data_IF_764409204050
#
_entry.id   IF_764409204050
#
_cell.length_a   1.000
_cell.length_b   1.000
_cell.length_c   1.000
_cell.angle_alpha   90.00
_cell.angle_beta   90.00
_cell.angle_gamma   90.00
#
_symmetry.space_group_name_H-M   'P 1'
#
loop_
_entity.id
_entity.type
_entity.pdbx_description
1 polymer ?
#
# COMPACT_ATOMS: atom_id res chain seq x y z
N UNK A 1 27.32 53.62 -30.77
CA UNK A 1 26.94 52.74 -32.02
C UNK A 1 28.05 52.00 -31.76
N UNK A 2 28.27 50.97 -31.96
CA UNK A 2 28.20 49.24 -32.28
C UNK A 2 28.35 48.22 -30.80
N UNK A 3 28.11 47.29 -31.61
CA UNK A 3 27.92 45.66 -30.98
C UNK A 3 27.42 45.78 -30.08
N UNK A 4 26.25 44.66 -30.08
CA UNK A 4 26.26 43.31 -28.87
C UNK A 4 24.59 43.10 -29.19
N UNK A 5 24.94 42.49 -30.28
CA UNK A 5 23.78 41.11 -30.89
C UNK A 5 24.93 39.91 -30.26
N UNK A 6 24.56 38.69 -29.66
CA UNK A 6 24.83 37.61 -29.63
C UNK A 6 23.85 36.78 -28.70
N UNK A 7 23.17 35.95 -29.17
CA UNK A 7 23.06 34.57 -29.02
C UNK A 7 22.18 34.21 -27.48
N UNK A 8 20.88 34.26 -27.44
CA UNK A 8 19.68 33.94 -26.16
C UNK A 8 20.11 32.59 -26.95
N UNK A 9 20.83 31.47 -26.44
CA UNK A 9 21.20 30.06 -26.42
C UNK A 9 21.45 28.97 -25.18
N UNK A 10 20.90 28.84 -23.92
CA UNK A 10 21.33 28.51 -22.71
C UNK A 10 19.58 28.30 -21.92
N UNK A 11 18.63 28.04 -22.67
CA UNK A 11 17.62 27.79 -21.68
C UNK A 11 17.59 25.95 -22.35
N UNK A 12 18.23 25.19 -21.98
CA UNK A 12 18.17 23.78 -22.05
C UNK A 12 17.80 24.06 -20.33
N UNK A 13 16.62 24.13 -19.83
CA UNK A 13 16.13 23.95 -18.52
C UNK A 13 16.33 22.39 -18.44
N UNK A 14 17.29 21.42 -17.97
CA UNK A 14 17.09 19.95 -17.86
C UNK A 14 16.24 20.22 -17.22
N UNK A 15 14.77 19.99 -17.99
CA UNK A 15 13.46 18.82 -18.07
C UNK A 15 14.11 17.14 -17.60
N UNK A 16 15.11 17.35 -16.54
CA UNK A 16 14.79 15.64 -15.61
C UNK A 16 12.97 15.70 -15.70
N UNK A 17 12.82 14.75 -16.47
CA UNK A 17 11.29 14.26 -15.46
C UNK A 17 12.07 13.58 -14.67
N UNK A 18 11.42 14.38 -13.66
CA UNK A 18 10.69 13.62 -12.43
C UNK A 18 10.77 12.54 -12.30
N UNK A 19 11.06 11.19 -12.25
CA UNK A 19 10.68 9.72 -12.69
C UNK A 19 9.74 9.79 -11.82
N UNK A 20 8.73 9.65 -11.70
CA UNK A 20 6.99 9.83 -11.52
C UNK A 20 7.06 8.03 -10.55
N UNK A 21 7.74 7.47 -11.17
CA UNK A 21 8.29 6.21 -10.23
C UNK A 21 10.00 5.95 -10.09
N UNK A 22 10.07 5.22 -9.03
CA UNK A 22 11.51 4.50 -8.74
C UNK A 22 11.76 3.61 -9.90
N UNK A 23 13.31 3.15 -9.98
CA UNK A 23 13.73 2.34 -11.14
C UNK A 23 13.00 0.79 -11.31
N UNK A 24 12.62 0.61 -9.85
CA UNK A 24 12.08 -0.64 -9.86
C UNK A 24 10.38 -1.05 -9.96
N UNK A 25 10.03 -0.25 -9.83
CA UNK A 25 8.75 0.45 -9.93
C UNK A 25 8.06 0.80 -11.37
N UNK A 26 9.33 1.25 -11.88
CA UNK A 26 9.17 1.26 -13.75
C UNK A 26 9.88 0.10 -14.45
N UNK A 27 10.35 -0.88 -13.90
CA UNK A 27 10.59 -1.97 -14.45
C UNK A 27 9.41 -2.44 -14.31
N UNK A 28 8.44 -2.75 -13.56
CA UNK A 28 7.54 -3.28 -13.21
C UNK A 28 6.40 -2.70 -14.90
N UNK A 29 6.13 -1.52 -14.84
CA UNK A 29 5.11 -0.33 -16.06
C UNK A 29 5.83 -1.51 -17.07
N UNK A 30 7.05 -1.39 -17.27
CA UNK A 30 7.61 -1.57 -18.44
C UNK A 30 7.35 -3.07 -18.96
N UNK A 31 7.51 -3.93 -18.44
CA UNK A 31 7.92 -5.29 -18.59
C UNK A 31 6.17 -6.29 -18.43
N UNK A 32 5.50 -5.81 -17.21
CA UNK A 32 4.00 -6.56 -17.27
C UNK A 32 2.92 -6.14 -17.78
N UNK A 33 2.06 -6.70 -18.04
CA UNK A 33 0.92 -6.56 -18.71
C UNK A 33 -0.58 -7.11 -17.91
N UNK A 34 -1.13 -6.50 -18.56
CA UNK A 34 -2.78 -6.64 -17.71
C UNK A 34 -2.93 -7.86 -17.54
N UNK A 35 -3.61 -8.56 -16.38
CA UNK A 35 -3.76 -10.07 -15.97
C UNK A 35 -2.40 -10.77 -15.81
N UNK A 36 -1.51 -10.36 -15.78
CA UNK A 36 -0.51 -11.48 -15.82
C UNK A 36 -0.16 -11.33 -14.31
N UNK A 37 0.22 -12.69 -13.67
CA UNK A 37 1.43 -12.62 -12.57
C UNK A 37 2.34 -11.70 -12.16
N UNK A 38 2.86 -10.63 -11.40
CA UNK A 38 4.17 -9.92 -10.80
C UNK A 38 4.64 -11.25 -9.82
N UNK A 39 5.99 -11.54 -10.32
CA UNK A 39 6.69 -12.01 -8.83
C UNK A 39 6.60 -11.47 -7.90
N UNK A 40 6.99 -12.27 -6.50
CA UNK A 40 6.80 -11.45 -5.43
C UNK A 40 8.28 -10.60 -5.06
N UNK A 41 9.01 -10.52 -5.48
CA UNK A 41 10.31 -9.79 -5.69
C UNK A 41 10.01 -8.28 -6.38
N UNK A 42 9.20 -8.22 -7.24
CA UNK A 42 8.56 -7.19 -8.17
C UNK A 42 7.82 -6.36 -7.16
N UNK A 43 6.97 -7.16 -6.75
CA UNK A 43 5.95 -6.42 -5.67
C UNK A 43 6.69 -6.12 -4.75
N UNK A 44 7.54 -6.46 -3.86
CA UNK A 44 8.06 -5.70 -3.05
C UNK A 44 9.28 -4.54 -3.41
N UNK A 45 9.47 -4.68 -4.71
CA UNK A 45 9.98 -3.22 -5.13
C UNK A 45 8.86 -1.98 -5.01
N UNK A 46 7.61 -2.65 -5.90
CA UNK A 46 6.60 -1.70 -5.82
C UNK A 46 6.04 -1.65 -4.03
N UNK A 47 6.07 -2.71 -2.97
CA UNK A 47 5.69 -1.84 -2.13
C UNK A 47 6.63 -1.09 -1.09
N UNK A 48 7.84 -0.66 -1.31
CA UNK A 48 8.39 0.19 -0.71
C UNK A 48 9.27 1.44 -1.78
N UNK A 49 8.76 1.49 -2.62
CA UNK A 49 8.33 2.77 -3.53
C UNK A 49 6.79 3.41 -3.66
N UNK A 50 5.87 2.32 -3.28
CA UNK A 50 4.41 3.09 -3.22
C UNK A 50 4.76 4.39 -1.64
N UNK A 51 3.88 4.96 -2.03
CA UNK A 51 3.83 6.30 -0.50
C UNK A 51 2.25 5.33 0.22
N UNK A 52 1.67 4.97 -0.62
CA UNK A 52 0.39 4.00 0.04
C UNK A 52 -0.10 3.03 -1.17
N UNK A 53 -0.73 1.86 -0.49
CA UNK A 53 -1.80 1.03 -1.24
C UNK A 53 -2.94 1.35 -0.96
N UNK A 54 -3.75 1.60 -1.52
CA UNK A 54 -5.67 1.62 -1.38
C UNK A 54 -6.14 0.25 -1.90
N UNK A 55 -6.95 -0.21 -0.93
CA UNK A 55 -7.81 -1.70 -1.31
C UNK A 55 -8.85 -1.19 -1.69
N UNK A 56 -9.96 -1.99 -2.69
CA UNK A 56 -11.12 -1.44 -3.57
C UNK A 56 -11.71 -0.31 -2.61
N UNK A 57 -10.54 1.35 -3.45
CA UNK A 57 -10.73 1.97 -3.52
C UNK A 57 -12.26 2.93 -4.48
N UNK A 58 -12.45 3.71 -3.88
CA UNK A 58 -13.94 4.24 -4.54
C UNK A 58 -13.79 5.79 -4.26
N UNK A 59 -13.30 7.10 -5.54
CA UNK A 59 -12.83 8.06 -5.43
C UNK A 59 -11.71 8.41 -4.68
N UNK A 60 -11.49 9.33 -3.98
CA UNK A 60 -10.60 9.26 -2.49
C UNK A 60 -10.27 8.36 -1.39
N UNK A 61 -11.30 7.24 -1.35
CA UNK A 61 -11.18 6.38 -0.17
C UNK A 61 -11.29 5.37 -0.37
N UNK A 62 -10.20 4.27 0.94
CA UNK A 62 -10.17 3.06 0.30
C UNK A 62 -10.68 2.43 1.32
N UNK A 63 -11.42 1.31 1.17
CA UNK A 63 -11.52 0.22 1.98
C UNK A 63 -10.86 -0.31 3.43
N UNK A 64 -9.58 -0.97 2.71
CA UNK A 64 -8.61 0.15 3.97
C UNK A 64 -6.93 0.02 3.27
N UNK A 65 -5.83 0.47 3.79
CA UNK A 65 -4.89 1.15 3.08
C UNK A 65 -3.89 0.29 3.82
N UNK A 66 -2.39 0.23 3.00
CA UNK A 66 -1.29 -0.28 3.75
C UNK A 66 -0.12 0.93 3.61
N UNK A 67 1.06 0.26 4.13
CA UNK A 67 2.21 1.36 4.04
C UNK A 67 3.49 0.53 3.92
N UNK A 68 3.98 -0.09 3.34
CA UNK A 68 5.14 -0.99 3.51
C UNK A 68 6.20 -0.36 4.33
N UNK A 69 7.20 -0.89 5.22
CA UNK A 69 7.71 -0.60 6.00
C UNK A 69 9.22 -0.75 5.60
N UNK A 70 9.28 -2.42 6.07
CA UNK A 70 10.48 -2.99 5.69
C UNK A 70 10.72 -4.05 4.98
N UNK A 71 11.34 -4.46 4.26
CA UNK A 71 11.34 -5.73 3.68
C UNK A 71 12.89 -6.28 4.19
N UNK A 72 13.05 -7.31 5.24
CA UNK A 72 14.18 -7.96 6.15
C UNK A 72 14.72 -9.37 4.89
N UNK A 73 14.99 -9.97 4.22
CA UNK A 73 15.26 -11.22 3.64
C UNK A 73 13.51 -11.86 3.05
N UNK A 74 12.61 -12.30 3.90
CA UNK A 74 11.71 -13.03 3.18
C UNK A 74 10.61 -11.96 3.92
N UNK A 75 10.85 -11.67 4.88
CA UNK A 75 10.08 -10.91 6.27
C UNK A 75 9.75 -9.60 5.65
N UNK A 76 8.28 -9.08 5.83
CA UNK A 76 7.75 -7.64 5.20
C UNK A 76 6.94 -7.19 6.45
N UNK A 77 6.93 -5.98 6.49
CA UNK A 77 6.61 -5.13 7.79
C UNK A 77 5.48 -4.10 6.98
N UNK A 78 4.22 -4.00 7.16
CA UNK A 78 3.71 -2.89 6.89
C UNK A 78 2.64 -2.56 8.04
N UNK A 79 2.55 -1.10 7.87
CA UNK A 79 1.38 -0.60 8.61
C UNK A 79 -0.60 -0.64 7.63
N UNK A 80 -1.31 -1.76 8.33
CA UNK A 80 -2.57 -1.64 7.94
C UNK A 80 -3.63 -0.38 8.24
N UNK A 81 -3.81 0.47 7.94
CA UNK A 81 -5.28 1.34 8.52
C UNK A 81 -6.61 0.86 8.05
N UNK A 82 -7.17 1.07 8.59
CA UNK A 82 -8.88 1.28 8.02
C UNK A 82 -9.98 1.25 9.51
N UNK A 83 -11.30 2.21 9.03
CA UNK A 83 -12.16 2.26 10.21
C UNK A 83 -12.15 0.70 11.02
N UNK A 84 -12.22 0.77 12.21
CA UNK A 84 -12.80 0.01 12.89
C UNK A 84 -14.30 0.09 13.15
N UNK A 85 -14.63 1.03 13.38
CA UNK A 85 -16.22 1.63 13.87
C UNK A 85 -16.56 2.72 12.69
N UNK A 86 -17.81 3.40 12.87
CA UNK A 86 -18.58 4.54 12.05
C UNK A 86 -18.24 5.87 12.66
N UNK A 87 -16.82 5.61 13.94
CA UNK A 87 -16.32 6.53 14.66
C UNK A 87 -15.16 6.48 15.24
N UNK A 88 -14.28 5.27 14.39
CA UNK A 88 -13.07 5.16 15.28
C UNK A 88 -12.61 4.57 13.63
N UNK A 89 -10.97 5.45 13.55
CA UNK A 89 -10.20 4.40 12.40
C UNK A 89 -9.23 3.80 13.16
N UNK A 90 -8.58 2.83 12.71
CA UNK A 90 -7.32 1.90 13.61
C UNK A 90 -6.04 2.01 12.43
N UNK A 91 -5.16 2.06 12.92
CA UNK A 91 -3.78 1.47 12.48
C UNK A 91 -2.86 0.74 13.38
N UNK A 92 -2.41 -0.45 12.61
CA UNK A 92 -1.56 -1.39 13.63
C UNK A 92 -0.33 -1.99 12.18
N UNK A 93 0.83 -2.28 13.12
CA UNK A 93 1.68 -3.30 12.41
C UNK A 93 1.57 -4.46 12.29
N UNK A 94 1.41 -5.16 11.10
CA UNK A 94 1.20 -7.20 10.51
C UNK A 94 2.60 -7.01 10.05
N UNK A 95 2.78 -8.50 10.71
CA UNK A 95 4.36 -9.38 9.39
C UNK A 95 3.62 -9.77 8.45
N UNK A 96 4.17 -9.94 7.48
CA UNK A 96 4.03 -11.04 6.55
C UNK A 96 5.57 -11.86 6.07
N UNK A 97 5.14 -13.30 5.36
CA UNK A 97 6.30 -13.69 4.32
C UNK A 97 6.40 -13.96 3.12
N UNK A 98 7.78 -13.57 2.53
CA UNK A 98 7.35 -14.33 0.96
C UNK A 98 7.73 -15.44 1.06
N UNK A 99 7.12 -16.24 -0.05
CA UNK A 99 7.11 -17.62 -0.26
C UNK A 99 7.28 -17.99 -1.72
N UNK A 100 7.75 -19.21 -2.05
CA UNK A 100 7.70 -19.53 -3.07
C UNK A 100 8.19 -18.86 -4.74
N UNK A 101 8.98 -17.69 -4.12
CA UNK A 101 8.99 -16.72 -5.22
C UNK A 101 7.72 -15.84 -5.69
N UNK A 102 6.65 -15.71 -4.71
CA UNK A 102 5.14 -15.84 -5.87
C UNK A 102 4.47 -15.06 -4.39
N UNK A 103 4.38 -15.49 -3.50
CA UNK A 103 2.98 -15.09 -2.27
C UNK A 103 3.49 -14.36 -1.81
N UNK A 104 3.30 -13.35 -1.10
CA UNK A 104 3.24 -12.87 0.38
C UNK A 104 2.13 -13.86 1.84
N UNK A 105 2.55 -14.52 2.87
CA UNK A 105 1.78 -15.02 3.81
C UNK A 105 1.63 -14.62 4.86
N UNK A 106 0.39 -14.05 5.53
CA UNK A 106 0.59 -13.89 7.22
C UNK A 106 1.05 -15.27 7.84
N UNK A 107 1.94 -14.38 8.96
CA UNK A 107 2.85 -15.34 9.87
C UNK A 107 1.95 -15.72 10.89
N UNK A 108 0.47 -15.06 11.16
CA UNK A 108 -0.30 -15.17 12.41
C UNK A 108 0.25 -14.28 13.72
N UNK A 109 1.39 -13.02 13.39
CA UNK A 109 1.56 -12.02 14.25
C UNK A 109 0.66 -11.32 15.10
N UNK A 110 0.48 -11.22 16.28
CA UNK A 110 -0.26 -10.63 16.97
C UNK A 110 0.01 -9.05 16.84
N UNK A 111 -0.85 -8.45 15.87
CA UNK A 111 -0.75 -7.40 15.51
C UNK A 111 -1.26 -6.35 17.08
N UNK A 112 -2.38 -7.06 17.78
CA UNK A 112 -3.60 -5.92 18.52
C UNK A 112 -2.27 -5.22 19.14
N UNK A 113 -1.47 -5.37 20.05
CA UNK A 113 -0.59 -4.36 20.50
C UNK A 113 0.08 -3.10 20.43
N UNK A 114 0.10 -3.48 19.04
CA UNK A 114 0.41 -2.66 17.81
C UNK A 114 -0.03 -1.14 17.75
N UNK A 115 -1.81 -1.46 17.70
CA UNK A 115 -2.96 -0.47 17.75
C UNK A 115 -2.97 0.68 17.79
N UNK A 116 -2.71 1.89 17.36
CA UNK A 116 -3.28 3.28 17.48
C UNK A 116 -4.78 3.18 17.01
N UNK A 117 -5.00 3.85 17.85
CA UNK A 117 -6.31 4.45 16.96
C UNK A 117 -6.80 5.73 17.34
N UNK A 118 -7.95 6.62 16.36
CA UNK A 118 -8.20 8.10 16.29
C UNK A 118 -9.53 8.43 15.84
N UNK A 119 -10.36 9.41 16.28
CA UNK A 119 -11.46 9.67 16.11
C UNK A 119 -11.66 10.20 14.62
N UNK A 120 -12.56 9.68 13.84
CA UNK A 120 -12.80 9.56 12.53
C UNK A 120 -13.14 11.59 12.10
N UNK A 121 -14.04 11.69 13.13
CA UNK A 121 -14.36 13.66 12.80
C UNK A 121 -13.04 14.20 12.70
N UNK A 122 -11.96 14.14 13.53
CA UNK A 122 -11.06 15.40 13.80
C UNK A 122 -9.56 14.54 13.88
N UNK A 123 -9.92 13.26 13.54
CA UNK A 123 -8.59 12.64 13.73
C UNK A 123 -8.09 13.02 15.39
N UNK A 124 -8.55 12.69 15.75
CA UNK A 124 -8.15 13.22 17.39
C UNK A 124 -7.26 11.44 17.88
N UNK A 125 -6.49 11.53 18.07
CA UNK A 125 -5.58 10.33 18.67
C UNK A 125 -6.20 9.92 20.14
N UNK A 126 -6.88 8.28 20.26
CA UNK A 126 -7.61 7.67 21.37
C UNK A 126 -6.15 7.12 22.01
N UNK A 127 -6.18 7.51 23.68
CA UNK A 127 -5.07 7.13 23.94
C UNK A 127 -5.16 6.61 25.51
N UNK A 128 -4.25 6.15 26.08
CA UNK A 128 -4.38 5.92 27.63
C UNK A 128 -5.44 4.60 27.87
N UNK A 129 -6.46 4.80 28.97
CA UNK A 129 -7.11 3.86 29.33
C UNK A 129 -8.25 3.25 28.18
N UNK A 130 -8.49 4.40 27.04
CA UNK A 130 -9.24 4.30 25.96
C UNK A 130 -9.11 3.29 25.16
N UNK A 131 -7.90 3.63 24.39
CA UNK A 131 -7.38 3.03 23.96
C UNK A 131 -7.01 1.23 24.27
N UNK A 132 -6.48 0.94 25.73
CA UNK A 132 -6.59 -0.05 26.21
C UNK A 132 -7.95 -1.22 26.57
N UNK A 133 -8.93 -0.54 26.16
CA UNK A 133 -10.25 -0.73 26.34
C UNK A 133 -10.10 -1.37 25.26
N UNK A 134 -10.11 -0.20 23.95
CA UNK A 134 -10.18 -0.78 22.60
C UNK A 134 -9.63 -1.87 22.01
N UNK A 135 -8.37 -2.20 22.30
CA UNK A 135 -7.52 -2.87 22.32
C UNK A 135 -7.96 -4.17 22.81
N UNK A 136 -9.08 -4.80 23.94
CA UNK A 136 -8.96 -5.63 24.41
C UNK A 136 -10.29 -6.12 23.65
N UNK A 137 -11.25 -4.88 23.25
CA UNK A 137 -12.27 -5.33 22.16
C UNK A 137 -12.00 -5.65 21.09
N UNK A 138 -11.22 -5.10 20.51
CA UNK A 138 -10.08 -5.89 19.32
C UNK A 138 -9.81 -7.58 19.42
N UNK A 139 -9.26 -7.67 20.53
CA UNK A 139 -8.44 -8.71 20.99
C UNK A 139 -9.66 -9.83 21.19
N UNK A 140 -11.05 -9.88 21.51
CA UNK A 140 -11.62 -10.17 21.81
C UNK A 140 -12.80 -10.85 20.48
N UNK A 141 -12.62 -10.08 19.27
CA UNK A 141 -12.94 -10.27 18.06
C UNK A 141 -12.36 -10.93 17.04
N UNK A 142 -10.81 -10.56 16.97
CA UNK A 142 -10.12 -11.21 16.41
C UNK A 142 -9.50 -12.25 16.32
N UNK A 143 -9.13 -13.68 15.90
CA UNK A 143 -8.30 -14.72 15.77
C UNK A 143 -6.71 -14.05 15.08
N UNK A 144 -5.73 -13.69 16.00
CA UNK A 144 -4.37 -13.41 15.31
C UNK A 144 -3.55 -14.44 14.87
N UNK A 145 -4.30 -15.77 15.85
CA UNK A 145 -3.99 -16.96 15.55
C UNK A 145 -3.53 -17.66 13.93
N UNK A 146 -4.40 -17.67 13.12
CA UNK A 146 -4.83 -17.99 11.71
C UNK A 146 -3.50 -17.40 10.78
N UNK A 147 -2.40 -18.08 11.04
CA UNK A 147 -1.23 -18.27 9.98
C UNK A 147 -1.79 -18.99 8.67
N UNK A 148 -1.68 -18.49 7.45
CA UNK A 148 -1.84 -19.41 6.68
C UNK A 148 -2.52 -18.75 4.83
N UNK A 149 -2.97 -17.69 5.34
CA UNK A 149 -3.83 -16.45 3.87
C UNK A 149 -2.35 -16.29 3.15
N UNK A 150 -2.05 -16.45 2.01
CA UNK A 150 -1.03 -16.23 1.20
C UNK A 150 -1.69 -15.27 0.11
N UNK A 151 -1.20 -14.26 -0.42
CA UNK A 151 -1.68 -13.48 -1.34
C UNK A 151 -0.47 -13.60 -2.32
N UNK A 152 -1.13 -13.15 -4.15
CA UNK A 152 -0.31 -13.24 -4.76
C UNK A 152 -0.93 -11.70 -5.79
N UNK A 153 -0.36 -11.59 -6.98
CA UNK A 153 -0.87 -10.23 -7.31
C UNK A 153 -0.82 -10.39 -8.77
N UNK A 154 -1.53 -9.87 -9.29
CA UNK A 154 -2.18 -9.35 -11.03
C UNK A 154 -1.74 -8.39 -11.42
N UNK A 155 -1.27 -7.90 -12.33
CA UNK A 155 -0.65 -6.76 -13.00
C UNK A 155 -2.03 -6.32 -13.69
N UNK A 156 -2.68 -4.88 -13.26
CA UNK A 156 -4.16 -4.12 -13.37
C UNK A 156 -4.19 -3.27 -14.59
N UNK A 157 -2.79 -1.95 -14.26
CA UNK A 157 -2.13 -1.32 -15.53
C UNK A 157 -1.33 -0.45 -14.28
N UNK A 158 -1.62 1.20 -14.85
CA UNK A 158 -1.45 1.92 -14.51
C UNK A 158 -1.61 3.47 -15.23
N UNK A 159 -1.44 4.49 -14.74
CA UNK A 159 -1.66 5.38 -14.74
C UNK A 159 -0.45 6.53 -14.62
N UNK A 160 -0.02 7.09 -15.60
CA UNK A 160 1.34 7.88 -15.67
C UNK A 160 1.25 9.62 -15.03
N UNK A 161 -0.05 9.57 -15.66
CA UNK A 161 -0.22 11.31 -15.09
C UNK A 161 -1.08 11.53 -13.63
N UNK A 162 -1.77 10.27 -12.97
CA UNK A 162 -2.10 10.35 -11.58
C UNK A 162 -0.99 9.34 -10.81
N UNK A 163 0.32 9.11 -11.18
CA UNK A 163 1.13 7.85 -10.38
C UNK A 163 0.96 6.99 -9.95
N UNK A 164 0.17 6.19 -10.48
CA UNK A 164 -0.61 5.20 -9.94
C UNK A 164 -0.66 3.46 -10.49
N UNK A 165 -0.25 2.55 -9.88
CA UNK A 165 -0.04 1.39 -10.72
C UNK A 165 -1.59 0.50 -10.08
N UNK A 166 -2.48 0.26 -10.49
CA UNK A 166 -3.52 -1.16 -10.09
C UNK A 166 -3.28 -2.43 -10.51
N UNK A 167 -3.40 -3.11 -9.27
CA UNK A 167 -2.95 -4.31 -8.91
C UNK A 167 -4.63 -5.79 -8.16
N UNK A 168 -4.81 -5.98 -8.82
CA UNK A 168 -5.49 -7.51 -7.88
C UNK A 168 -4.41 -8.31 -7.16
N UNK A 169 -4.91 -8.13 -6.17
CA UNK A 169 -4.39 -9.34 -4.72
C UNK A 169 -5.19 -10.51 -4.76
N UNK A 170 -4.87 -11.50 -5.26
CA UNK A 170 -6.08 -12.47 -4.83
C UNK A 170 -5.60 -13.27 -3.64
N UNK A 171 -6.09 -13.74 -2.86
CA UNK A 171 -6.27 -14.77 -1.69
C UNK A 171 -6.59 -16.14 -2.09
N UNK A 172 -5.38 -16.47 -1.29
CA UNK A 172 -5.38 -17.95 -0.85
C UNK A 172 -5.72 -18.64 0.26
N UNK A 173 -6.56 -19.33 0.97
CA UNK A 173 -6.80 -19.99 1.99
C UNK A 173 -6.34 -21.81 2.01
N UNK A 174 -5.66 -21.62 2.92
CA UNK A 174 -5.50 -23.28 3.12
C UNK A 174 -4.79 -23.89 1.26
N UNK A 175 -4.14 -22.83 0.80
CA UNK A 175 -3.48 -22.83 -0.87
C UNK A 175 -4.09 -22.84 -1.53
N UNK A 176 -5.83 -22.82 -1.77
CA UNK A 176 -7.06 -22.52 -2.21
C UNK A 176 -6.88 -20.89 -2.68
N UNK A 177 -7.16 -20.64 -4.29
CA UNK A 177 -7.95 -19.86 -4.63
C UNK A 177 -9.00 -18.81 -4.22
N UNK A 178 -9.34 -18.09 -3.72
CA UNK A 178 -10.76 -17.77 -3.19
C UNK A 178 -11.38 -16.06 -3.69
N UNK A 179 -11.77 -16.48 -4.87
CA UNK A 179 -11.83 -14.95 -5.64
C UNK A 179 -12.76 -14.48 -4.94
N UNK A 180 -13.92 -14.66 -4.45
CA UNK A 180 -14.91 -13.98 -3.51
C UNK A 180 -14.34 -12.98 -2.63
N UNK A 181 -12.81 -13.52 -2.23
CA UNK A 181 -11.84 -12.24 -1.35
C UNK A 181 -10.86 -11.94 -2.03
N UNK A 182 -10.72 -11.71 -3.07
CA UNK A 182 -9.70 -11.06 -4.25
C UNK A 182 -10.15 -9.18 -4.09
N UNK A 183 -9.18 -8.43 -3.90
CA UNK A 183 -9.11 -7.39 -3.77
C UNK A 183 -8.55 -6.38 -4.69
N UNK A 184 -9.13 -5.61 -5.31
CA UNK A 184 -8.56 -4.89 -6.41
C UNK A 184 -7.43 -3.51 -5.42
N UNK A 185 -6.44 -2.97 -5.97
CA UNK A 185 -5.24 -2.84 -4.99
C UNK A 185 -4.65 -1.35 -6.01
N UNK A 186 -4.86 -0.21 -5.30
CA UNK A 186 -4.34 0.76 -6.27
C UNK A 186 -2.87 1.15 -5.21
N UNK A 187 -1.98 1.20 -6.44
CA UNK A 187 -0.87 1.93 -5.45
C UNK A 187 -0.28 3.55 -6.01
N UNK A 188 -0.13 3.71 -5.08
CA UNK A 188 -0.09 5.84 -5.06
C UNK A 188 1.45 6.02 -4.89
N UNK A 189 2.19 6.61 -6.29
CA UNK A 189 3.40 7.00 -5.87
C UNK A 189 3.77 8.44 -5.51
N UNK A 190 2.50 9.62 -6.35
CA UNK A 190 2.47 10.71 -5.47
C UNK A 190 2.21 11.30 -4.22
N UNK A 191 3.23 11.23 -3.35
CA UNK A 191 2.48 11.64 -1.95
C UNK A 191 1.37 12.64 -1.12
N UNK A 192 1.27 13.67 -2.38
CA UNK A 192 0.35 14.82 -2.17
C UNK A 192 -1.29 14.02 -2.31
N UNK A 193 -1.05 13.56 -3.35
CA UNK A 193 -2.46 12.22 -3.63
C UNK A 193 -2.46 11.49 -2.70
N UNK A 194 -1.08 10.28 -1.97
CA UNK A 194 -1.68 9.16 -0.64
C UNK A 194 -2.04 9.92 0.59
N UNK A 195 -1.56 11.19 0.60
CA UNK A 195 -1.65 11.99 1.85
C UNK A 195 -3.53 12.43 2.16
N UNK A 196 -3.98 12.63 0.90
CA UNK A 196 -5.54 13.19 0.59
C UNK A 196 -6.66 12.00 0.68
N UNK A 197 -5.98 10.54 0.59
CA UNK A 197 -7.11 9.52 0.55
C UNK A 197 -7.72 9.28 1.95
N UNK A 198 -8.56 9.20 1.97
CA UNK A 198 -9.33 8.68 3.49
C UNK A 198 -9.90 7.56 3.36
N UNK A 199 -10.84 7.08 4.19
CA UNK A 199 -11.41 5.56 4.68
C UNK A 199 -13.08 5.98 4.37
N UNK A 200 -13.67 4.70 3.94
CA UNK A 200 -15.20 4.47 4.22
C UNK A 200 -15.59 3.14 4.84
N UNK A 201 -17.10 3.88 5.83
CA UNK A 201 -17.38 2.39 6.63
C UNK A 201 -18.33 1.45 6.03
#
# INVERSE_FOLDING_TARGET
MRRFAIALAALVTCSGTALAYDAASQDVIDRFKPGKLVPIEAVGGLMLGAERWCYDQRGEECGWSDIYLEIDGDMVRYELSNPWSAAIDISFVAEGVFRDGRYICDTGFDWVPSVRAYERPDGQAIEGRELDALKQEIAAHIDTSQAGDCFDYLYGGHDEEAQTITLTQRQYVDGTHQPARDAEVTLHFDKANADNLGWYW
#
